data_IF_436031819298
#
_entry.id   IF_436031819298
#
_cell.length_a   1.000
_cell.length_b   1.000
_cell.length_c   1.000
_cell.angle_alpha   90.00
_cell.angle_beta   90.00
_cell.angle_gamma   90.00
#
_symmetry.space_group_name_H-M   'P 1'
#
loop_
_entity.id
_entity.type
_entity.pdbx_description
1 polymer ?
#
# COMPACT_ATOMS: atom_id res chain seq x y z
N UNK A 1 -15.15 16.58 2.04
CA UNK A 1 -14.35 16.53 0.54
C UNK A 1 -13.79 14.85 0.24
N UNK A 2 -13.50 14.77 -1.42
CA UNK A 2 -13.20 13.66 -1.47
C UNK A 2 -11.34 13.56 -1.23
N UNK A 3 -10.93 12.47 -0.67
CA UNK A 3 -9.40 12.39 -0.08
C UNK A 3 -8.41 12.59 -1.89
N UNK A 4 -7.60 13.16 -1.28
CA UNK A 4 -6.36 13.22 -2.81
C UNK A 4 -5.71 12.12 -2.52
N UNK A 5 -5.66 11.38 -3.93
CA UNK A 5 -4.77 10.10 -4.39
C UNK A 5 -3.79 10.66 -5.04
N UNK A 6 -2.33 10.20 -4.54
CA UNK A 6 -1.14 10.54 -5.07
C UNK A 6 -0.38 9.48 -5.03
N UNK A 7 -0.06 9.01 -6.48
CA UNK A 7 0.78 8.33 -6.73
C UNK A 7 2.26 9.04 -7.64
N UNK A 8 3.35 8.40 -6.99
CA UNK A 8 4.75 8.70 -7.17
C UNK A 8 5.23 7.45 -8.14
N UNK A 9 5.59 7.33 -8.99
CA UNK A 9 6.05 6.39 -9.85
C UNK A 9 6.84 7.47 -11.06
N UNK A 10 8.23 6.59 -11.22
CA UNK A 10 9.21 6.70 -12.28
C UNK A 10 10.20 5.63 -12.81
N UNK A 11 9.68 5.41 -14.29
CA UNK A 11 10.66 4.28 -14.25
C UNK A 11 12.09 3.80 -14.16
N UNK A 12 12.92 5.13 -13.77
CA UNK A 12 13.71 4.86 -12.80
C UNK A 12 14.53 4.79 -11.78
N UNK A 13 15.00 3.58 -11.23
CA UNK A 13 15.39 3.51 -9.50
C UNK A 13 16.42 4.43 -9.07
N UNK A 14 16.34 4.41 -7.75
CA UNK A 14 17.27 5.85 -7.35
C UNK A 14 16.97 6.90 -7.34
N UNK A 15 15.64 7.71 -7.76
CA UNK A 15 15.30 8.99 -8.30
C UNK A 15 14.90 9.90 -6.80
N UNK A 16 14.21 8.76 -5.55
CA UNK A 16 14.06 9.31 -4.47
C UNK A 16 12.06 9.06 -4.64
N UNK A 17 11.90 8.48 -5.38
CA UNK A 17 10.12 8.15 -5.20
C UNK A 17 9.77 7.89 -3.52
N UNK A 18 10.40 6.51 -3.18
CA UNK A 18 10.29 6.22 -1.45
C UNK A 18 10.32 7.75 -0.66
N UNK A 19 11.52 7.72 -0.69
CA UNK A 19 11.94 9.19 0.01
C UNK A 19 10.97 10.27 0.02
N UNK A 20 10.34 10.39 -1.80
CA UNK A 20 9.35 11.60 -1.51
C UNK A 20 7.91 11.41 -1.04
N UNK A 21 7.83 10.03 -0.95
CA UNK A 21 6.57 9.40 -1.05
C UNK A 21 6.28 9.65 0.57
N UNK A 22 7.38 9.31 1.75
CA UNK A 22 7.35 9.14 3.33
C UNK A 22 7.43 10.53 3.62
N UNK A 23 7.83 11.60 3.06
CA UNK A 23 8.83 12.40 3.29
C UNK A 23 7.29 13.71 2.84
N UNK A 24 6.51 13.84 2.23
CA UNK A 24 5.27 14.22 1.68
C UNK A 24 3.99 13.50 2.94
N UNK A 25 3.87 12.25 2.89
CA UNK A 25 3.14 11.93 3.75
C UNK A 25 3.32 12.06 5.36
N UNK A 26 4.84 12.28 5.90
CA UNK A 26 4.45 12.97 7.04
C UNK A 26 4.61 14.55 7.16
N UNK A 27 4.81 15.57 6.06
CA UNK A 27 4.64 16.80 6.15
C UNK A 27 3.22 16.79 6.30
N UNK A 28 2.33 16.14 5.43
CA UNK A 28 1.29 16.56 5.63
C UNK A 28 0.02 16.11 6.42
N UNK A 29 0.59 15.07 7.04
CA UNK A 29 0.15 14.30 8.60
C UNK A 29 0.57 15.30 9.65
N UNK A 30 1.63 16.07 9.37
CA UNK A 30 2.36 17.24 10.51
C UNK A 30 1.26 18.11 10.13
N UNK A 31 0.46 18.65 9.16
CA UNK A 31 -0.48 19.68 8.99
C UNK A 31 -1.72 19.17 9.54
N UNK A 32 -1.95 18.19 10.54
CA UNK A 32 -3.14 17.28 10.86
C UNK A 32 -3.97 16.39 9.69
N UNK A 33 -3.73 16.47 8.98
CA UNK A 33 -4.12 15.12 7.48
C UNK A 33 -4.04 14.27 8.19
N UNK A 34 -5.69 12.98 7.68
CA UNK A 34 -5.76 12.35 7.83
C UNK A 34 -4.51 11.26 6.71
N UNK A 35 -3.79 10.48 6.54
CA UNK A 35 -3.24 9.88 5.79
C UNK A 35 -2.50 8.73 5.95
N UNK A 36 -2.98 8.13 4.50
CA UNK A 36 -2.56 6.71 4.05
C UNK A 36 -1.89 7.11 3.13
N UNK A 37 -0.75 5.80 3.69
CA UNK A 37 0.45 5.52 2.50
C UNK A 37 0.23 4.13 1.95
N UNK A 38 0.29 4.12 1.21
CA UNK A 38 -0.29 2.65 -0.18
C UNK A 38 1.59 2.16 -0.54
N UNK A 39 1.92 1.50 -0.02
CA UNK A 39 3.27 0.57 -0.36
C UNK A 39 2.66 -0.39 -1.37
N UNK A 40 3.16 -0.24 -2.70
CA UNK A 40 3.25 -1.13 -4.04
C UNK A 40 4.40 -1.57 -4.76
N UNK A 41 5.54 -1.50 -3.41
CA UNK A 41 6.99 -1.65 -4.22
C UNK A 41 7.39 -3.21 -3.49
N UNK A 42 7.79 -4.23 -3.72
CA UNK A 42 8.46 -5.75 -3.39
C UNK A 42 9.54 -5.39 -2.93
N UNK A 43 9.72 -4.06 -2.50
CA UNK A 43 11.12 -3.82 -1.72
C UNK A 43 10.50 -3.78 0.07
N UNK A 44 9.67 -3.41 -0.14
CA UNK A 44 8.72 -2.54 0.77
C UNK A 44 9.52 -1.19 1.67
N UNK A 45 10.49 -0.74 0.71
CA UNK A 45 11.42 0.77 1.20
C UNK A 45 10.72 1.40 2.00
N UNK A 46 9.43 1.65 1.58
CA UNK A 46 8.08 2.85 1.78
C UNK A 46 7.68 2.39 3.53
N UNK A 47 7.58 1.45 3.38
CA UNK A 47 7.15 0.26 4.84
C UNK A 47 7.80 0.47 5.76
N UNK A 48 9.02 0.01 5.74
CA UNK A 48 10.26 -0.09 6.53
C UNK A 48 10.69 1.50 7.00
N UNK A 49 10.35 3.13 6.14
CA UNK A 49 10.50 4.17 6.30
C UNK A 49 9.50 4.25 7.28
N UNK A 50 8.43 4.44 7.09
CA UNK A 50 7.20 5.06 7.84
C UNK A 50 7.26 4.37 8.88
N UNK A 51 7.51 2.76 9.03
CA UNK A 51 7.49 2.34 10.63
C UNK A 51 8.80 2.52 11.62
N UNK A 52 9.99 3.42 11.06
CA UNK A 52 10.71 4.24 11.14
C UNK A 52 11.89 3.13 12.60
N UNK A 53 12.24 3.58 13.40
CA UNK A 53 13.09 3.06 14.27
C UNK A 53 12.99 1.32 14.65
N UNK A 54 11.75 0.85 14.51
CA UNK A 54 11.60 -0.37 14.82
C UNK A 54 10.57 -1.05 13.18
N UNK A 55 11.39 -0.19 12.29
CA UNK A 55 10.64 -0.47 10.76
C UNK A 55 10.78 -2.59 10.36
N UNK A 56 11.84 -2.96 10.85
CA UNK A 56 12.39 -4.44 10.49
C UNK A 56 11.25 -5.21 11.28
N UNK A 57 10.92 -5.23 12.22
CA UNK A 57 10.21 -5.52 13.56
C UNK A 57 8.79 -5.46 13.11
N UNK A 58 8.31 -4.59 12.72
CA UNK A 58 7.20 -4.08 12.71
C UNK A 58 6.50 -4.62 10.97
N UNK A 59 7.64 -4.65 9.92
CA UNK A 59 7.09 -4.87 8.91
C UNK A 59 7.72 -6.57 8.70
N UNK A 60 8.20 -6.95 10.12
CA UNK A 60 7.92 -8.52 9.92
C UNK A 60 6.62 -9.22 10.61
N UNK A 61 6.10 -8.19 11.42
CA UNK A 61 4.84 -8.93 12.09
C UNK A 61 3.69 -8.56 11.06
N UNK A 62 3.38 -7.46 10.05
CA UNK A 62 2.88 -6.91 8.82
C UNK A 62 2.81 -8.40 8.42
N UNK A 63 3.76 -8.79 7.82
CA UNK A 63 4.06 -10.08 7.19
C UNK A 63 3.10 -11.26 7.41
N UNK A 64 4.00 -11.55 8.96
CA UNK A 64 3.04 -12.73 9.44
C UNK A 64 1.66 -12.85 10.02
N UNK A 65 1.03 -12.03 9.78
CA UNK A 65 -0.03 -10.97 10.49
C UNK A 65 -0.82 -11.14 9.41
N UNK A 66 -0.45 -11.08 8.18
CA UNK A 66 -1.50 -11.34 6.58
C UNK A 66 -1.67 -10.12 6.15
N UNK A 67 -1.05 -8.94 6.71
CA UNK A 67 -1.14 -7.62 7.10
C UNK A 67 -0.47 -6.89 5.81
N UNK A 68 -0.37 -7.56 4.32
CA UNK A 68 0.29 -6.48 2.98
C UNK A 68 -0.65 -6.32 1.82
N UNK A 69 -0.01 -5.57 1.18
CA UNK A 69 -0.80 -5.67 -0.40
C UNK A 69 -0.89 -6.94 -0.82
N UNK A 70 0.11 -7.70 -0.56
CA UNK A 70 0.28 -9.03 -1.35
C UNK A 70 -0.44 -9.73 -0.86
N UNK A 71 -0.54 -9.88 0.45
CA UNK A 71 -2.01 -10.76 1.19
C UNK A 71 -3.21 -10.46 0.47
N UNK A 72 -3.22 -9.36 0.47
CA UNK A 72 -4.88 -8.48 -0.62
C UNK A 72 -4.68 -9.61 -1.64
N UNK A 73 -3.74 -9.00 -1.90
CA UNK A 73 -4.22 -9.78 -3.80
C UNK A 73 -3.86 -11.21 -3.45
N UNK A 74 -3.55 -12.25 -2.69
CA UNK A 74 -3.51 -13.38 -2.89
C UNK A 74 -4.90 -13.82 -2.07
N UNK A 75 -5.40 -13.08 -1.28
CA UNK A 75 -6.56 -13.89 -0.53
C UNK A 75 -7.73 -13.24 -1.95
N UNK A 76 -8.13 -11.95 -2.61
CA UNK A 76 -9.06 -11.69 -3.35
C UNK A 76 -9.21 -12.98 -4.45
N UNK A 77 -7.12 -13.14 -5.04
CA UNK A 77 -7.90 -13.35 -6.60
C UNK A 77 -7.19 -14.93 -6.95
N UNK A 78 -6.28 -15.52 -5.34
CA UNK A 78 -6.20 -17.02 -5.72
C UNK A 78 -7.01 -17.46 -4.58
N UNK A 79 -7.55 -16.86 -3.33
CA UNK A 79 -8.28 -17.92 -2.94
C UNK A 79 -9.98 -17.55 -2.91
N UNK A 80 -9.77 -16.53 -3.56
CA UNK A 80 -11.12 -16.08 -4.31
C UNK A 80 -12.06 -15.62 -3.34
N UNK A 81 -11.63 -14.81 -2.16
CA UNK A 81 -12.60 -14.38 -1.11
C UNK A 81 -13.12 -12.99 -1.00
N UNK A 82 -13.38 -11.84 -0.81
CA UNK A 82 -14.06 -10.63 -0.79
C UNK A 82 -13.69 -9.45 0.39
N UNK A 83 -12.39 -9.31 0.12
CA UNK A 83 -11.68 -8.72 1.33
C UNK A 83 -11.22 -7.38 0.95
N UNK A 84 -11.72 -6.53 1.92
CA UNK A 84 -11.53 -5.15 1.41
C UNK A 84 -9.83 -4.63 1.79
N UNK A 85 -9.64 -4.00 1.02
CA UNK A 85 -8.16 -3.05 1.22
C UNK A 85 -7.80 -2.95 2.53
N UNK A 86 -9.20 -1.88 2.76
CA UNK A 86 -9.26 -1.78 4.28
C UNK A 86 -8.69 -2.72 5.55
N UNK A 87 -9.00 -3.86 5.53
CA UNK A 87 -8.28 -4.78 6.34
C UNK A 87 -6.72 -4.90 6.71
N UNK A 88 -5.82 -4.48 5.70
CA UNK A 88 -4.72 -4.27 5.64
C UNK A 88 -3.73 -3.28 6.00
N UNK A 89 -4.52 -2.38 6.79
CA UNK A 89 -3.96 -1.06 7.46
C UNK A 89 -3.49 -1.27 8.54
N UNK A 90 -2.43 -1.15 8.68
CA UNK A 90 -1.96 -0.69 9.72
C UNK A 90 -1.79 0.49 10.16
N UNK A 91 -2.66 0.98 11.67
CA UNK A 91 -2.97 2.25 11.84
C UNK A 91 -1.89 2.80 12.96
N UNK A 92 -1.48 4.49 12.79
CA UNK A 92 -0.76 4.69 13.56
C UNK A 92 0.79 4.35 13.03
N UNK A 93 1.04 4.53 12.00
CA UNK A 93 1.82 3.53 11.37
C UNK A 93 3.33 4.11 11.56
N UNK A 94 3.62 5.59 11.87
CA UNK A 94 4.91 6.12 11.73
C UNK A 94 5.15 6.55 13.44
N UNK A 95 6.43 6.32 13.64
CA UNK A 95 6.90 7.06 14.84
C UNK A 95 7.87 7.96 15.33
N UNK A 96 7.19 9.02 14.18
CA UNK A 96 7.26 10.46 13.80
C UNK A 96 6.36 10.92 15.11
N UNK A 97 6.76 12.47 15.04
CA UNK A 97 6.05 13.35 16.36
C UNK A 97 6.27 14.64 15.59
N UNK A 98 5.07 15.07 15.85
CA UNK A 98 4.61 16.63 15.26
C UNK A 98 4.30 17.36 16.60
N UNK A 99 5.11 18.41 17.54
CA UNK A 99 4.91 19.17 18.45
C UNK A 99 4.45 18.25 19.86
N UNK A 100 5.51 16.60 19.76
CA UNK A 100 5.20 16.01 20.88
C UNK A 100 3.91 15.14 20.60
N UNK A 101 3.06 15.00 19.54
CA UNK A 101 1.94 14.02 19.26
C UNK A 101 2.47 13.19 18.53
N UNK A 102 1.35 12.29 17.96
CA UNK A 102 1.76 11.01 17.05
C UNK A 102 1.26 11.90 15.83
N UNK A 103 2.01 11.26 14.67
CA UNK A 103 1.47 11.36 13.08
C UNK A 103 0.09 10.83 12.85
N UNK A 104 -1.16 11.29 12.10
CA UNK A 104 -2.07 10.35 11.85
C UNK A 104 -1.96 9.96 10.70
N UNK A 105 -1.02 8.91 10.38
CA UNK A 105 -0.06 8.32 9.68
C UNK A 105 -0.32 6.49 9.39
N UNK A 106 -1.46 6.66 8.40
CA UNK A 106 -1.71 5.47 8.43
C UNK A 106 -0.78 4.34 7.21
N UNK A 107 -0.37 2.75 7.29
CA UNK A 107 0.20 2.50 6.14
C UNK A 107 -0.59 1.19 5.55
N UNK A 108 -0.49 0.80 4.07
CA UNK A 108 -0.61 -0.75 3.59
C UNK A 108 0.75 -0.77 3.30
N UNK A 109 0.88 -2.13 4.41
CA UNK A 109 2.70 -2.47 3.94
C UNK A 109 2.56 -3.42 2.77
N UNK A 110 3.83 -2.96 2.09
CA UNK A 110 4.07 -4.43 1.02
C UNK A 110 5.17 -5.06 1.40
N UNK A 111 5.57 -6.27 0.76
CA UNK A 111 6.34 -7.68 1.45
C UNK A 111 6.95 -8.11 -0.33
N UNK A 112 8.29 -8.47 0.15
CA UNK A 112 9.14 -9.42 -0.70
C UNK A 112 8.45 -10.31 -1.49
N UNK A 113 6.97 -10.69 -0.98
CA UNK A 113 6.06 -11.69 -1.78
C UNK A 113 5.38 -11.32 -3.09
N UNK A 114 5.57 -9.83 -3.00
CA UNK A 114 4.54 -9.04 -3.51
C UNK A 114 4.95 -9.82 -5.20
N UNK A 115 5.99 -9.53 -5.76
CA UNK A 115 6.60 -10.14 -7.01
C UNK A 115 6.08 -11.65 -7.35
N UNK A 116 5.85 -12.37 -5.90
CA UNK A 116 5.51 -13.52 -6.58
C UNK A 116 4.30 -13.81 -6.70
N UNK A 117 3.38 -13.29 -5.87
CA UNK A 117 2.45 -13.22 -6.29
C UNK A 117 1.34 -12.54 -7.15
N UNK A 118 2.08 -11.36 -7.66
CA UNK A 118 1.64 -10.87 -8.86
C UNK A 118 1.94 -11.84 -10.03
N UNK A 119 3.30 -12.88 -10.00
CA UNK A 119 3.63 -13.69 -11.57
C UNK A 119 2.34 -14.69 -11.23
N UNK A 120 2.26 -15.25 -9.92
CA UNK A 120 1.24 -16.54 -9.70
C UNK A 120 -0.20 -16.38 -10.11
N UNK A 121 -0.83 -15.03 -9.40
CA UNK A 121 -1.79 -14.54 -10.38
C UNK A 121 -1.92 -14.48 -11.76
N UNK A 122 -0.96 -14.14 -12.40
CA UNK A 122 -0.65 -14.22 -14.00
C UNK A 122 -0.70 -15.57 -14.44
N UNK A 123 -0.20 -15.95 -13.78
CA UNK A 123 -0.09 -17.66 -14.33
C UNK A 123 -1.42 -18.30 -14.15
N UNK A 124 -2.17 -18.09 -13.01
CA UNK A 124 -3.02 -18.76 -12.59
C UNK A 124 -4.59 -18.48 -13.33
N UNK A 125 -4.56 -16.94 -13.79
CA UNK A 125 -5.41 -16.36 -15.03
C UNK A 125 -5.37 -16.61 -16.27
N UNK A 126 -4.18 -16.70 -17.08
CA UNK A 126 -3.77 -17.07 -18.06
C UNK A 126 -4.30 -18.45 -18.39
N UNK A 127 -3.72 -19.41 -17.69
CA UNK A 127 -4.19 -20.89 -17.26
C UNK A 127 -5.50 -21.12 -17.97
N UNK A 128 -6.65 -20.39 -16.65
CA UNK A 128 -8.23 -20.42 -17.27
C UNK A 128 -8.64 -19.24 -18.35
N UNK A 129 -7.64 -18.97 -19.53
CA UNK A 129 -8.06 -18.14 -20.54
C UNK A 129 -8.10 -16.63 -20.80
N UNK A 130 -8.20 -16.23 -19.28
CA UNK A 130 -8.37 -15.11 -19.22
C UNK A 130 -6.75 -13.78 -20.31
N UNK A 131 -7.31 -12.73 -21.09
CA UNK A 131 -6.15 -11.90 -21.52
C UNK A 131 -5.19 -10.69 -20.11
N UNK A 132 -4.38 -10.55 -20.68
CA UNK A 132 -3.73 -9.61 -19.85
C UNK A 132 -4.87 -8.61 -19.47
N UNK A 133 -5.47 -8.06 -20.75
CA UNK A 133 -6.25 -6.83 -20.61
C UNK A 133 -7.88 -7.04 -19.28
N UNK A 134 -8.04 -8.41 -19.33
CA UNK A 134 -9.22 -8.68 -18.11
C UNK A 134 -8.31 -8.46 -17.01
N UNK A 135 -7.31 -8.80 -16.97
CA UNK A 135 -6.49 -9.22 -15.76
C UNK A 135 -6.63 -7.80 -15.16
N UNK A 136 -5.46 -6.79 -16.14
CA UNK A 136 -5.83 -5.68 -15.20
C UNK A 136 -6.91 -4.90 -14.94
N UNK A 137 -7.96 -5.00 -15.71
CA UNK A 137 -9.61 -4.57 -15.73
C UNK A 137 -10.08 -5.18 -14.44
N UNK A 138 -9.58 -6.59 -13.90
CA UNK A 138 -10.43 -6.96 -13.14
C UNK A 138 -9.99 -6.63 -11.52
N UNK A 139 -8.21 -6.51 -11.75
CA UNK A 139 -7.62 -6.05 -10.54
C UNK A 139 -7.76 -4.52 -10.55
N UNK A 140 -7.38 -3.82 -11.06
CA UNK A 140 -7.89 -2.34 -11.54
C UNK A 140 -9.25 -2.05 -11.06
N UNK A 141 -10.11 -2.85 -11.67
CA UNK A 141 -11.34 -2.84 -10.96
C UNK A 141 -11.63 -2.45 -9.53
N UNK A 142 -11.13 -3.70 -8.87
CA UNK A 142 -11.34 -3.85 -7.14
C UNK A 142 -10.50 -2.90 -6.63
N UNK A 143 -9.64 -2.58 -7.08
CA UNK A 143 -8.61 -1.66 -6.84
C UNK A 143 -9.40 -0.19 -6.54
N UNK A 144 -9.74 0.05 -7.43
CA UNK A 144 -10.63 0.90 -7.71
C UNK A 144 -11.85 1.09 -6.93
N UNK A 145 -12.47 0.34 -6.67
CA UNK A 145 -13.25 0.46 -5.44
C UNK A 145 -13.58 0.34 -4.50
N UNK A 146 -11.75 -0.05 -4.02
CA UNK A 146 -11.74 0.07 -3.03
C UNK A 146 -11.06 1.42 -2.29
N UNK A 147 -10.54 2.21 -3.32
CA UNK A 147 -9.57 2.99 -2.79
C UNK A 147 -10.79 4.16 -2.94
N UNK A 148 -12.27 4.39 -3.67
CA UNK A 148 -13.24 4.88 -3.84
C UNK A 148 -13.72 4.88 -2.16
N UNK A 149 -13.74 3.84 -1.32
CA UNK A 149 -14.12 3.63 -0.06
C UNK A 149 -13.11 4.61 0.73
N UNK A 150 -12.05 4.09 0.84
CA UNK A 150 -10.79 4.98 1.55
C UNK A 150 -10.48 6.12 0.88
N UNK A 151 -11.28 6.94 0.21
CA UNK A 151 -11.38 8.37 0.28
C UNK A 151 -12.01 9.13 1.05
N UNK A 152 -13.29 8.50 1.83
CA UNK A 152 -14.00 8.72 2.84
C UNK A 152 -13.40 8.84 4.30
N UNK A 153 -12.27 7.94 3.88
CA UNK A 153 -11.81 8.27 5.67
C UNK A 153 -10.61 8.80 5.64
N UNK A 154 -9.67 8.94 4.56
CA UNK A 154 -8.46 10.02 4.71
C UNK A 154 -8.96 11.26 4.05
N UNK A 155 -8.08 12.14 4.00
CA UNK A 155 -7.85 13.78 3.25
C UNK A 155 -6.80 13.14 2.59
N UNK A 156 -5.86 12.83 2.58
CA UNK A 156 -4.79 12.10 1.52
C UNK A 156 -4.06 10.68 1.34
N UNK A 157 -4.10 9.94 -0.24
CA UNK A 157 -3.51 8.47 0.15
C UNK A 157 -2.30 8.49 -0.88
N UNK A 158 -0.86 8.27 -0.26
CA UNK A 158 -0.29 8.56 -1.09
C UNK A 158 0.52 7.14 -1.98
N UNK A 159 0.50 6.52 -3.03
CA UNK A 159 1.08 5.62 -3.34
C UNK A 159 2.52 5.27 -3.84
N UNK A 160 3.21 4.73 -3.49
CA UNK A 160 4.53 4.08 -3.30
C UNK A 160 4.79 3.52 -4.56
N UNK A 161 4.93 4.11 -6.27
CA UNK A 161 5.33 2.71 -7.21
C UNK A 161 6.62 2.03 -7.20
N UNK A 162 6.79 0.77 -7.71
CA UNK A 162 8.21 0.45 -8.16
C UNK A 162 8.98 1.35 -9.12
#
# INVERSE_FOLDING_TARGET
MSARVISIANSKGGVGKTTTTVSLAEAFAAEGRRVLVVDLDTQANASLLVFGNEGDEHLFQAINDYATISDWLLENFEANEQKRLEEYIVTDASDVTAGGKPLPLDLIPSSPRLRKTEKELIYHLTEQGYSMEALENQVGRRLRDDFNLLKAKYDVILCDCP
#
